data_IF_791376711121
#
_entry.id   IF_791376711121
#
_cell.length_a   1.000
_cell.length_b   1.000
_cell.length_c   1.000
_cell.angle_alpha   90.00
_cell.angle_beta   90.00
_cell.angle_gamma   90.00
#
_symmetry.space_group_name_H-M   'P 1'
#
loop_
_entity.id
_entity.type
_entity.pdbx_description
1 polymer ?
#
# COMPACT_ATOMS: atom_id res chain seq x y z
N UNK A 1 25.87 47.80 -38.92
CA UNK A 1 26.81 46.98 -38.32
C UNK A 1 27.82 45.94 -38.81
N UNK A 2 28.81 45.97 -38.46
CA UNK A 2 30.27 44.90 -39.01
C UNK A 2 29.94 43.54 -39.39
N UNK A 3 30.25 42.90 -40.63
CA UNK A 3 29.93 41.67 -40.71
C UNK A 3 30.45 40.18 -39.50
N UNK A 4 31.74 40.80 -38.79
CA UNK A 4 32.43 40.02 -38.35
C UNK A 4 32.22 40.17 -36.85
N UNK A 5 31.08 41.29 -36.10
CA UNK A 5 30.31 41.63 -35.03
C UNK A 5 29.06 40.56 -34.94
N UNK A 6 28.35 40.50 -36.06
CA UNK A 6 27.51 39.08 -36.24
C UNK A 6 27.64 38.22 -36.52
N UNK A 7 28.66 37.61 -37.27
CA UNK A 7 29.84 36.00 -36.93
C UNK A 7 29.96 35.65 -35.91
N UNK A 8 30.98 37.07 -34.56
CA UNK A 8 30.98 36.53 -33.49
C UNK A 8 29.26 35.81 -32.38
N UNK A 9 28.80 37.05 -33.00
CA UNK A 9 27.21 37.04 -31.78
C UNK A 9 27.08 35.33 -32.38
N UNK A 10 26.98 34.68 -33.69
CA UNK A 10 26.29 34.00 -33.96
C UNK A 10 26.98 32.63 -33.39
N UNK A 11 28.36 32.76 -33.23
CA UNK A 11 29.52 31.73 -32.63
C UNK A 11 28.73 31.70 -31.37
N UNK A 12 28.57 32.73 -30.38
CA UNK A 12 28.50 32.48 -29.08
C UNK A 12 26.94 31.68 -28.85
N UNK A 13 26.00 32.23 -29.41
CA UNK A 13 24.71 31.88 -30.49
C UNK A 13 24.62 30.54 -30.44
N UNK A 14 25.62 30.12 -30.87
CA UNK A 14 25.75 28.50 -31.57
C UNK A 14 26.26 27.74 -29.94
N UNK A 15 27.64 28.34 -28.99
CA UNK A 15 27.97 27.43 -28.10
C UNK A 15 27.29 27.42 -27.22
N UNK A 16 26.37 28.32 -27.16
CA UNK A 16 25.22 28.98 -25.97
C UNK A 16 24.11 27.37 -26.31
N UNK A 17 23.37 27.56 -27.47
CA UNK A 17 22.14 26.43 -27.92
C UNK A 17 23.17 24.97 -28.12
N UNK A 18 23.69 24.65 -28.23
CA UNK A 18 24.90 23.76 -28.36
C UNK A 18 25.24 22.97 -26.46
N UNK A 19 25.54 23.80 -25.61
CA UNK A 19 25.48 23.60 -24.11
C UNK A 19 24.30 23.50 -23.56
N UNK A 20 23.66 23.79 -23.65
CA UNK A 20 21.75 23.88 -22.78
C UNK A 20 21.25 22.44 -23.85
N UNK A 21 21.88 21.91 -25.00
CA UNK A 21 21.03 20.97 -25.40
C UNK A 21 21.78 19.68 -24.73
N UNK A 22 22.92 19.81 -24.74
CA UNK A 22 24.00 18.68 -23.53
C UNK A 22 23.54 18.40 -22.46
N UNK A 23 22.99 19.62 -21.79
CA UNK A 23 23.03 19.86 -20.34
C UNK A 23 21.29 19.46 -20.38
N UNK A 24 20.28 19.18 -21.56
CA UNK A 24 19.28 19.29 -21.67
C UNK A 24 19.38 17.33 -21.98
N UNK A 25 19.61 17.02 -22.71
CA UNK A 25 20.25 15.46 -22.83
C UNK A 25 20.26 14.99 -21.67
N UNK A 26 21.80 15.67 -20.82
CA UNK A 26 22.13 14.85 -19.36
C UNK A 26 21.21 14.68 -18.54
N UNK A 27 20.29 16.07 -18.30
CA UNK A 27 19.05 15.99 -16.95
C UNK A 27 17.56 14.84 -17.77
N UNK A 28 17.67 14.95 -18.91
CA UNK A 28 16.97 13.77 -19.03
C UNK A 28 16.97 12.39 -18.86
N UNK A 29 18.43 11.91 -19.15
CA UNK A 29 18.90 10.59 -18.49
C UNK A 29 18.86 10.44 -16.62
N UNK A 30 18.90 11.91 -16.61
CA UNK A 30 19.35 11.52 -14.98
C UNK A 30 17.29 11.44 -14.20
N UNK A 31 16.37 11.61 -15.05
CA UNK A 31 15.06 11.68 -15.04
C UNK A 31 14.53 10.68 -15.32
N UNK A 32 15.29 10.23 -16.40
CA UNK A 32 14.32 8.90 -16.40
C UNK A 32 14.96 7.91 -15.36
N UNK A 33 16.38 7.44 -15.24
CA UNK A 33 16.91 6.57 -14.43
C UNK A 33 16.28 6.68 -12.58
N UNK A 34 15.68 8.24 -12.49
CA UNK A 34 14.81 8.42 -11.12
C UNK A 34 13.64 7.74 -11.69
N UNK A 35 12.94 7.89 -12.59
CA UNK A 35 11.82 7.14 -12.91
C UNK A 35 11.84 5.88 -12.47
N UNK A 36 12.78 5.03 -13.11
CA UNK A 36 12.57 3.65 -13.21
C UNK A 36 13.11 2.83 -11.82
N UNK A 37 13.68 3.81 -11.15
CA UNK A 37 13.93 3.45 -9.34
C UNK A 37 12.45 3.65 -8.55
N UNK A 38 11.71 4.63 -9.33
CA UNK A 38 10.64 4.71 -8.49
C UNK A 38 9.23 3.84 -9.14
N UNK A 39 9.53 3.40 -10.08
CA UNK A 39 8.86 2.02 -11.04
C UNK A 39 9.09 1.03 -9.82
N UNK A 40 10.48 0.88 -10.05
CA UNK A 40 10.94 -0.26 -9.09
C UNK A 40 10.36 -0.29 -8.00
N UNK A 41 10.43 0.80 -6.55
CA UNK A 41 10.42 0.63 -5.61
C UNK A 41 8.66 0.51 -5.29
N UNK A 42 7.54 1.07 -6.01
CA UNK A 42 6.53 0.82 -6.11
C UNK A 42 5.52 -0.43 -6.43
N UNK A 43 6.60 -0.96 -7.28
CA UNK A 43 6.37 -2.34 -7.71
C UNK A 43 6.95 -3.37 -6.49
N UNK A 44 7.83 -2.96 -6.10
CA UNK A 44 8.12 -3.57 -4.77
C UNK A 44 7.56 -3.53 -3.31
N UNK A 45 6.94 -2.20 -3.60
CA UNK A 45 5.72 -2.08 -2.33
C UNK A 45 4.63 -2.93 -2.52
N UNK A 46 4.16 -2.56 -3.70
CA UNK A 46 2.90 -3.41 -4.41
C UNK A 46 2.78 -5.05 -3.60
N UNK A 47 4.15 -5.29 -4.29
CA UNK A 47 4.71 -6.92 -3.73
C UNK A 47 4.36 -7.23 -2.29
N UNK A 48 5.03 -6.75 -1.64
CA UNK A 48 5.01 -6.74 -0.27
C UNK A 48 3.55 -6.81 0.34
N UNK A 49 2.99 -5.77 -0.18
CA UNK A 49 1.29 -5.38 0.02
C UNK A 49 0.52 -6.32 0.01
N UNK A 50 0.76 -7.17 -1.51
CA UNK A 50 0.17 -8.57 -1.63
C UNK A 50 0.39 -9.29 -0.95
N UNK A 51 1.48 -9.57 -0.42
CA UNK A 51 2.10 -10.87 0.43
C UNK A 51 2.03 -10.49 1.88
N UNK A 52 1.98 -9.57 2.59
CA UNK A 52 1.16 -9.05 3.55
C UNK A 52 0.06 -9.47 3.71
N UNK A 53 -0.55 -8.60 2.93
CA UNK A 53 -2.21 -8.67 2.70
C UNK A 53 -2.74 -9.83 2.92
N UNK A 54 -2.33 -11.08 1.94
CA UNK A 54 -2.35 -12.40 1.88
C UNK A 54 -2.47 -13.11 3.85
N UNK A 55 -0.88 -12.78 3.88
CA UNK A 55 -0.71 -13.55 4.77
C UNK A 55 -1.59 -13.39 5.97
N UNK A 56 -1.79 -12.45 6.30
CA UNK A 56 -2.73 -11.78 7.18
C UNK A 56 -4.25 -12.42 6.92
N UNK A 57 -4.48 -11.92 6.04
CA UNK A 57 -6.18 -12.68 6.18
C UNK A 57 -6.21 -14.25 5.79
N UNK A 58 -5.29 -14.65 5.57
CA UNK A 58 -4.81 -16.35 5.92
C UNK A 58 -5.32 -16.24 7.52
N UNK A 59 -4.59 -15.55 8.13
CA UNK A 59 -4.14 -15.88 9.52
C UNK A 59 -5.36 -15.42 10.21
N UNK A 60 -6.20 -14.63 9.89
CA UNK A 60 -7.84 -14.25 10.03
C UNK A 60 -8.18 -15.09 9.93
N UNK A 61 -8.38 -15.85 8.90
CA UNK A 61 -9.08 -17.11 8.24
C UNK A 61 -8.82 -18.44 9.40
N UNK A 62 -7.98 -18.22 10.16
CA UNK A 62 -7.19 -19.38 10.93
C UNK A 62 -7.19 -19.04 12.32
N UNK A 63 -7.97 -18.17 12.48
CA UNK A 63 -8.22 -17.60 13.81
C UNK A 63 -6.98 -17.66 14.87
N UNK A 64 -6.06 -17.04 14.19
CA UNK A 64 -4.46 -17.21 14.31
C UNK A 64 -3.93 -15.68 14.72
N UNK A 65 -4.77 -14.78 14.53
CA UNK A 65 -4.67 -13.72 14.82
C UNK A 65 -6.02 -12.74 15.02
N UNK A 66 -6.48 -11.84 15.84
CA UNK A 66 -7.40 -11.22 16.49
C UNK A 66 -7.57 -10.51 15.18
N UNK A 67 -9.35 -10.21 15.07
CA UNK A 67 -10.11 -9.70 13.71
C UNK A 67 -9.96 -8.25 13.49
N UNK A 68 -9.49 -8.06 15.18
CA UNK A 68 -9.47 -6.54 15.09
C UNK A 68 -8.33 -6.05 14.73
N UNK A 69 -7.07 -6.60 15.39
CA UNK A 69 -5.28 -6.57 15.12
C UNK A 69 -5.58 -6.71 13.45
N UNK A 70 -5.88 -7.63 12.97
CA UNK A 70 -5.64 -8.48 11.50
C UNK A 70 -6.39 -7.41 10.45
N UNK A 71 -7.74 -7.19 11.10
CA UNK A 71 -8.51 -5.94 10.01
C UNK A 71 -8.05 -4.71 9.97
N UNK A 72 -7.48 -3.94 11.13
CA UNK A 72 -6.33 -2.68 11.08
C UNK A 72 -5.19 -2.70 10.22
N UNK A 73 -4.43 -3.59 10.32
CA UNK A 73 -3.48 -4.15 8.98
C UNK A 73 -4.19 -4.43 7.62
N UNK A 74 -4.99 -5.20 7.46
CA UNK A 74 -5.47 -4.90 6.17
C UNK A 74 -6.36 -3.86 5.75
N UNK A 75 -6.22 -2.88 6.82
CA UNK A 75 -6.96 -1.55 6.06
C UNK A 75 -6.06 -0.85 5.49
N UNK A 76 -4.68 -0.58 6.23
CA UNK A 76 -3.68 0.20 5.90
C UNK A 76 -3.21 -0.75 4.31
N UNK A 77 -3.07 -1.90 4.57
CA UNK A 77 -2.61 -2.54 3.20
C UNK A 77 -3.39 -2.04 1.99
N UNK A 78 -4.88 -2.35 2.19
CA UNK A 78 -5.38 -2.20 1.20
C UNK A 78 -5.57 -0.47 0.34
N UNK A 79 -5.85 0.13 1.33
CA UNK A 79 -5.15 1.57 0.99
C UNK A 79 -3.55 1.74 0.24
N UNK A 80 -2.73 1.33 0.76
CA UNK A 80 -1.86 1.20 -0.23
C UNK A 80 -1.60 1.04 -1.33
N UNK A 81 -2.27 -0.28 -1.59
CA UNK A 81 -2.36 -1.09 -2.65
C UNK A 81 -3.48 -0.34 -3.48
N UNK A 82 -4.73 0.22 -3.04
CA UNK A 82 -5.16 1.01 -3.81
C UNK A 82 -5.91 1.61 -2.97
N UNK A 83 -6.85 2.93 -3.07
CA UNK A 83 -7.78 3.68 -2.43
C UNK A 83 -8.94 3.30 -2.84
N UNK A 84 -9.39 2.99 -4.00
CA UNK A 84 -10.38 2.37 -4.45
C UNK A 84 -11.20 1.09 -3.74
N UNK A 85 -10.24 0.08 -3.61
CA UNK A 85 -10.26 -0.97 -2.88
C UNK A 85 -10.83 -0.80 -1.54
N UNK A 86 -10.62 0.18 -0.90
CA UNK A 86 -11.38 0.74 0.65
C UNK A 86 -12.79 1.02 0.36
N UNK A 87 -13.38 1.35 -1.13
CA UNK A 87 -14.31 1.23 -1.23
C UNK A 87 -15.38 0.76 -1.75
N UNK A 88 -14.68 -0.61 -1.82
CA UNK A 88 -15.46 -1.86 -1.98
C UNK A 88 -16.63 -2.68 -1.33
N UNK A 89 -17.38 -2.56 -1.26
CA UNK A 89 -18.47 -3.23 -0.12
C UNK A 89 -18.19 -3.66 0.64
N UNK A 90 -17.58 -4.90 0.51
CA UNK A 90 -16.78 -6.16 1.03
C UNK A 90 -15.55 -5.21 2.27
N UNK A 91 -14.31 -4.84 1.42
CA UNK A 91 -13.36 -4.45 2.04
C UNK A 91 -13.59 -3.12 2.70
N UNK A 92 -14.59 -2.34 2.51
CA UNK A 92 -15.25 -1.09 3.74
C UNK A 92 -15.46 -1.35 4.78
N UNK A 93 -15.59 -3.06 5.45
CA UNK A 93 -15.69 -3.55 6.60
C UNK A 93 -13.83 -2.74 7.48
N UNK A 94 -13.26 -3.15 6.99
CA UNK A 94 -11.62 -3.09 7.50
C UNK A 94 -11.48 -1.45 7.77
N UNK A 95 -12.28 -0.35 7.03
CA UNK A 95 -12.31 0.90 6.84
C UNK A 95 -13.56 1.18 7.81
N UNK A 96 -14.58 0.69 8.37
CA UNK A 96 -15.55 0.99 9.40
C UNK A 96 -14.89 0.29 10.71
N UNK A 97 -14.18 -0.95 10.68
CA UNK A 97 -13.51 -1.31 12.21
C UNK A 97 -12.45 -0.17 12.85
N UNK A 98 -11.69 0.59 11.63
CA UNK A 98 -11.00 1.43 11.99
C UNK A 98 -12.01 2.65 12.82
N UNK A 99 -12.50 3.30 11.87
CA UNK A 99 -13.59 4.23 12.58
C UNK A 99 -14.13 3.78 14.18
N UNK A 100 -14.33 2.73 14.69
CA UNK A 100 -15.19 2.66 15.55
C UNK A 100 -14.20 2.04 16.57
N UNK A 101 -13.02 1.95 16.47
CA UNK A 101 -11.38 1.74 17.46
C UNK A 101 -10.50 3.01 17.02
N UNK A 102 -10.54 3.68 16.39
CA UNK A 102 -9.74 4.81 16.06
C UNK A 102 -9.31 5.94 17.82
N UNK A 103 -10.49 5.77 18.17
CA UNK A 103 -10.42 6.83 19.62
C UNK A 103 -9.86 6.22 20.39
N UNK A 104 -9.56 4.63 20.64
CA UNK A 104 -8.90 4.15 21.66
C UNK A 104 -7.58 4.21 21.79
N UNK A 105 -7.17 4.20 22.78
CA UNK A 105 -5.49 4.34 23.40
C UNK A 105 -4.60 3.58 22.75
N UNK A 106 -3.98 3.56 22.11
CA UNK A 106 -2.57 2.68 21.51
C UNK A 106 -1.66 2.96 22.33
N UNK A 107 -0.55 1.43 22.46
CA UNK A 107 0.75 2.18 22.85
C UNK A 107 1.61 2.48 24.04
N UNK A 108 1.71 3.78 24.12
CA UNK A 108 2.20 4.94 24.89
C UNK A 108 0.67 4.77 25.90
N UNK A 109 0.03 5.49 25.33
CA UNK A 109 -1.21 6.12 25.56
C UNK A 109 -1.80 5.29 26.09
N UNK A 110 -2.02 3.94 25.85
CA UNK A 110 -2.88 2.88 26.62
C UNK A 110 -2.35 2.39 28.38
N UNK A 111 -0.89 2.79 28.18
CA UNK A 111 -0.16 2.47 29.37
C UNK A 111 -0.65 3.40 30.49
N UNK A 112 -0.90 4.77 29.90
CA UNK A 112 -1.14 5.87 30.98
C UNK A 112 -2.62 5.34 31.32
N UNK A 113 -3.27 4.96 31.22
CA UNK A 113 -5.03 4.66 31.34
C UNK A 113 -4.71 4.14 32.65
N UNK A 114 -5.77 4.10 33.82
CA UNK A 114 -6.17 3.63 34.92
C UNK A 114 -6.72 2.16 34.86
N UNK A 115 -6.55 1.03 35.83
CA UNK A 115 -7.23 0.04 35.23
C UNK A 115 -8.52 -0.17 34.72
N UNK A 116 -9.32 0.81 35.15
CA UNK A 116 -10.85 1.07 34.84
C UNK A 116 -10.76 1.71 33.57
N UNK A 117 -10.70 2.46 33.44
CA UNK A 117 -10.23 2.48 31.79
C UNK A 117 -10.00 1.68 30.71
N UNK A 118 -8.90 1.34 31.02
CA UNK A 118 -8.44 0.51 30.30
C UNK A 118 -9.45 -1.04 30.27
N UNK A 119 -10.02 -1.35 31.11
CA UNK A 119 -10.92 -2.23 31.36
C UNK A 119 -12.23 -1.83 30.03
N UNK A 120 -12.80 -0.83 30.46
CA UNK A 120 -13.55 0.03 29.84
C UNK A 120 -13.52 0.16 28.33
N UNK A 121 -12.07 -0.12 27.85
CA UNK A 121 -11.63 -0.24 26.47
C UNK A 121 -11.71 -1.55 25.78
N UNK A 122 -11.37 -2.07 26.49
CA UNK A 122 -11.02 -3.63 26.41
C UNK A 122 -12.48 -4.23 25.83
N UNK A 123 -13.61 -4.23 26.98
CA UNK A 123 -14.92 -3.86 26.34
C UNK A 123 -15.51 -3.81 25.29
N UNK A 124 -15.12 -2.14 25.12
CA UNK A 124 -15.24 -1.69 23.70
C UNK A 124 -14.56 -2.62 22.52
N UNK A 125 -13.78 -2.98 22.77
CA UNK A 125 -12.91 -3.97 21.47
C UNK A 125 -13.89 -4.93 21.71
N UNK A 126 -14.02 -5.94 23.03
CA UNK A 126 -14.77 -7.35 22.24
C UNK A 126 -15.65 -6.90 21.28
N UNK A 127 -17.11 -5.85 22.34
CA UNK A 127 -17.86 -5.71 21.43
C UNK A 127 -18.05 -5.12 20.02
N UNK A 128 -16.96 -4.58 19.35
CA UNK A 128 -16.33 -4.16 18.31
C UNK A 128 -15.87 -5.49 17.46
N UNK A 129 -15.25 -6.60 18.22
CA UNK A 129 -14.91 -7.68 17.33
C UNK A 129 -16.69 -8.37 17.02
N UNK A 130 -16.97 -8.59 18.38
CA UNK A 130 -18.65 -9.46 17.93
C UNK A 130 -19.41 -8.96 17.04
N UNK A 131 -19.82 -7.71 16.81
CA UNK A 131 -20.86 -7.06 16.10
C UNK A 131 -19.65 -7.09 14.14
N UNK A 132 -18.67 -7.52 13.86
CA UNK A 132 -17.89 -7.16 13.12
C UNK A 132 -17.16 -8.51 12.46
N UNK A 133 -17.28 -9.43 13.63
CA UNK A 133 -16.54 -10.40 13.07
C UNK A 133 -17.08 -11.39 11.97
N UNK A 134 -18.08 -11.54 11.14
CA UNK A 134 -18.68 -11.87 10.05
C UNK A 134 -18.44 -10.75 9.26
N UNK A 135 -18.39 -9.81 9.22
CA UNK A 135 -17.82 -8.80 8.13
C UNK A 135 -16.50 -8.69 8.12
N UNK A 136 -15.40 -8.83 9.11
CA UNK A 136 -14.06 -9.11 8.53
C UNK A 136 -14.12 -10.30 8.23
N UNK A 137 -14.86 -11.63 8.54
CA UNK A 137 -13.92 -12.96 7.97
C UNK A 137 -14.28 -12.62 6.48
N UNK A 138 -15.42 -12.34 5.95
CA UNK A 138 -15.81 -12.47 4.66
C UNK A 138 -14.58 -11.04 3.61
N UNK A 139 -14.34 -9.93 4.81
CA UNK A 139 -13.40 -9.14 3.67
C UNK A 139 -12.23 -10.00 3.66
N UNK A 140 -11.91 -10.67 4.60
CA UNK A 140 -10.47 -11.28 4.81
C UNK A 140 -10.72 -12.43 3.29
N UNK A 141 -11.61 -13.31 3.46
CA UNK A 141 -12.29 -13.95 2.32
C UNK A 141 -12.08 -13.39 1.09
N UNK A 142 -12.99 -12.53 0.69
CA UNK A 142 -12.71 -11.39 -0.60
C UNK A 142 -10.82 -10.73 -0.93
N UNK A 143 -10.13 -10.61 0.31
CA UNK A 143 -9.15 -10.63 0.11
C UNK A 143 -8.14 -11.71 -0.94
N UNK A 144 -8.24 -12.83 0.14
CA UNK A 144 -8.15 -13.97 -0.96
C UNK A 144 -8.53 -14.49 -2.24
N UNK A 145 -9.33 -14.39 -2.41
CA UNK A 145 -10.34 -14.73 -3.71
C UNK A 145 -9.51 -13.52 -4.55
N UNK A 146 -9.27 -12.12 -4.55
CA UNK A 146 -8.67 -11.56 -5.75
C UNK A 146 -7.25 -11.82 -5.60
N UNK A 147 -6.54 -12.29 -5.06
CA UNK A 147 -5.07 -12.42 -5.19
C UNK A 147 -4.62 -12.83 -7.22
N UNK A 148 -5.18 -13.81 -7.03
CA UNK A 148 -4.52 -14.04 -8.85
C UNK A 148 -4.91 -12.97 -9.12
N UNK A 149 -6.11 -12.15 -9.24
CA UNK A 149 -6.20 -10.88 -9.97
C UNK A 149 -5.36 -9.61 -9.62
N UNK A 150 -5.38 -9.32 -8.14
CA UNK A 150 -4.77 -8.42 -8.00
C UNK A 150 -3.15 -8.75 -8.40
N UNK A 151 -2.38 -9.93 -8.53
CA UNK A 151 -1.17 -10.02 -8.44
C UNK A 151 -1.01 -9.79 -10.43
N UNK A 152 -2.06 -10.12 -10.94
CA UNK A 152 -1.81 -9.99 -12.34
C UNK A 152 -2.02 -8.23 -12.67
N UNK A 153 -3.34 -7.95 -12.21
CA UNK A 153 -3.17 -6.16 -12.10
C UNK A 153 -2.47 -5.62 -12.03
N UNK A 154 -1.60 -5.39 -10.66
CA UNK A 154 -0.60 -4.29 -9.95
C UNK A 154 0.56 -5.35 -10.06
N UNK A 155 0.75 -6.41 -10.73
CA UNK A 155 2.86 -6.90 -10.49
C UNK A 155 2.67 -7.55 -12.00
N UNK A 156 1.67 -7.72 -12.72
CA UNK A 156 1.50 -8.14 -14.40
C UNK A 156 2.04 -9.43 -14.52
N UNK A 157 2.25 -10.17 -13.25
CA UNK A 157 2.44 -11.86 -12.93
C UNK A 157 1.57 -12.71 -12.35
N UNK A 158 1.61 -14.22 -12.81
CA UNK A 158 0.82 -14.79 -11.64
C UNK A 158 1.25 -14.65 -9.91
N UNK A 159 0.43 -14.86 -9.58
CA UNK A 159 0.14 -15.75 -7.95
C UNK A 159 1.40 -16.07 -7.59
N UNK A 160 2.30 -16.43 -6.97
CA UNK A 160 3.39 -17.88 -6.72
C UNK A 160 2.33 -18.47 -5.76
N UNK A 161 2.80 -19.72 -6.07
CA UNK A 161 1.72 -20.93 -5.37
C UNK A 161 2.64 -20.73 -4.35
N UNK A 162 1.57 -20.99 -2.87
CA UNK A 162 1.65 -20.57 -1.60
C UNK A 162 1.94 -21.93 -0.96
N UNK A 163 3.04 -22.33 0.14
CA UNK A 163 2.49 -24.13 0.89
C UNK A 163 0.89 -24.18 1.30
N UNK A 164 0.40 -22.60 1.64
CA UNK A 164 -0.66 -23.16 2.22
C UNK A 164 -1.84 -23.82 1.40
N UNK A 165 -1.90 -23.68 0.14
CA UNK A 165 -2.90 -24.09 -1.07
C UNK A 165 -2.62 -25.44 -1.28
N UNK A 166 -1.45 -25.80 -1.06
CA UNK A 166 -1.50 -27.23 -1.46
C UNK A 166 -2.15 -28.14 -0.58
N UNK A 167 -2.62 -27.73 0.65
CA UNK A 167 -3.54 -29.06 1.48
C UNK A 167 -4.64 -28.54 1.58
N UNK A 168 -5.03 -27.67 0.51
CA UNK A 168 -6.69 -27.72 -0.40
C UNK A 168 -7.05 -28.27 -1.50
N UNK A 169 -5.29 -29.19 -2.08
CA UNK A 169 -6.21 -29.80 -3.05
C UNK A 169 -6.20 -31.11 -3.42
N UNK A 170 -6.61 -31.96 -2.27
CA UNK A 170 -6.84 -32.86 -2.01
C UNK A 170 -8.50 -33.41 -1.60
#
# INVERSE_FOLDING_TARGET
>A
MSLSSSIILIAIALIIIVGLAVYALKLRGQVKEREALQEEELTRARANCLESLETIARAMQAGQIDLVEGGLRCKVLVEILDTTLAEDEVLSAFGILHGRVAHLHTHSARKALSPRERLAEDRERIAVEETLTEALQKAADRVLENMDFWHQHYLGRKRPVVPADLGRAV
#
